data_IF_016068285717
#
_entry.id   IF_016068285717
#
_cell.length_a   1.000
_cell.length_b   1.000
_cell.length_c   1.000
_cell.angle_alpha   90.00
_cell.angle_beta   90.00
_cell.angle_gamma   90.00
#
_symmetry.space_group_name_H-M   'P 1'
#
loop_
_entity.id
_entity.type
_entity.pdbx_description
1 polymer ?
#
# COMPACT_ATOMS: atom_id res chain seq x y z
N UNK A 1 -0.38 3.42 -14.47
CA UNK A 1 0.80 2.81 -13.56
C UNK A 1 0.50 2.60 -11.87
N UNK A 2 0.60 1.67 -10.84
CA UNK A 2 0.03 1.48 -9.81
C UNK A 2 1.19 1.65 -8.92
N UNK A 3 1.12 2.47 -8.00
CA UNK A 3 1.97 2.24 -7.19
C UNK A 3 2.45 1.63 -5.77
N UNK A 4 1.63 0.46 -5.33
CA UNK A 4 1.96 -0.87 -4.72
C UNK A 4 2.38 -0.13 -2.97
N UNK A 5 2.78 0.86 -2.38
CA UNK A 5 2.85 1.26 -1.30
C UNK A 5 2.67 2.68 -0.90
N UNK A 6 1.12 2.35 -0.59
CA UNK A 6 0.17 3.91 -0.38
C UNK A 6 0.21 3.43 1.35
N UNK A 7 0.60 4.25 2.03
CA UNK A 7 0.80 4.34 3.60
C UNK A 7 1.71 5.97 3.96
N UNK A 8 1.00 6.21 5.42
CA UNK A 8 1.82 7.41 5.72
C UNK A 8 3.17 7.88 5.25
N UNK A 9 4.04 7.04 5.62
CA UNK A 9 5.50 7.60 5.62
C UNK A 9 5.55 7.48 4.07
N UNK A 10 4.66 7.41 3.25
CA UNK A 10 5.32 7.96 1.70
C UNK A 10 4.56 8.90 1.17
N UNK A 11 3.60 9.50 2.17
CA UNK A 11 2.73 10.75 1.74
C UNK A 11 4.03 12.10 2.79
N UNK A 12 4.42 13.08 1.59
CA UNK A 12 5.33 14.10 1.80
C UNK A 12 4.50 15.35 1.77
N UNK A 13 4.71 16.36 3.11
CA UNK A 13 3.70 17.59 2.84
C UNK A 13 4.87 18.32 2.85
N UNK A 14 4.51 19.10 1.21
CA UNK A 14 5.37 20.06 0.69
C UNK A 14 5.15 21.76 2.03
N UNK A 15 6.20 22.73 1.31
CA UNK A 15 6.42 23.72 2.20
C UNK A 15 5.24 24.38 2.46
N UNK A 16 4.10 24.42 1.15
CA UNK A 16 2.59 24.94 1.00
C UNK A 16 1.76 24.16 1.34
N UNK A 17 1.83 23.31 2.29
CA UNK A 17 0.64 22.30 2.85
C UNK A 17 0.04 21.32 1.73
N UNK A 18 0.76 21.10 0.69
CA UNK A 18 0.55 20.33 -0.24
C UNK A 18 0.96 18.63 -0.22
N UNK A 19 0.41 18.02 0.18
CA UNK A 19 0.38 16.33 0.08
C UNK A 19 0.66 15.97 -1.40
N UNK A 20 1.97 15.20 -0.86
CA UNK A 20 2.62 14.18 -2.34
C UNK A 20 3.31 13.60 -1.79
N UNK A 21 2.81 11.90 -3.19
CA UNK A 21 2.66 10.92 -3.20
C UNK A 21 4.32 10.93 -3.57
N UNK A 22 5.73 9.68 -2.78
CA UNK A 22 6.87 9.79 -3.09
C UNK A 22 6.74 8.19 -2.78
N UNK A 23 8.04 7.61 -2.76
CA UNK A 23 8.90 5.86 -3.19
C UNK A 23 8.07 5.34 -3.97
N UNK A 24 8.30 5.85 -5.18
CA UNK A 24 7.59 4.53 -6.66
C UNK A 24 8.73 3.36 -6.52
N UNK A 25 9.37 3.31 -5.96
CA UNK A 25 10.30 1.89 -6.14
C UNK A 25 9.57 0.35 -6.42
N UNK A 26 8.55 0.70 -5.77
CA UNK A 26 7.23 -0.98 -5.75
C UNK A 26 6.32 -0.13 -7.11
N UNK A 27 6.11 0.54 -7.65
CA UNK A 27 5.26 1.44 -8.69
C UNK A 27 5.28 0.30 -10.39
N UNK A 28 4.61 0.02 -10.74
CA UNK A 28 4.40 -1.14 -11.94
C UNK A 28 3.57 -0.96 -12.98
N UNK A 29 3.81 -1.18 -14.05
CA UNK A 29 2.76 -0.54 -15.29
C UNK A 29 1.45 -1.99 -15.12
N UNK A 30 0.16 -2.16 -15.08
CA UNK A 30 -0.80 -2.95 -15.44
C UNK A 30 -0.12 -4.31 -16.33
N UNK A 31 0.37 -4.37 -16.92
CA UNK A 31 0.87 -4.99 -17.51
C UNK A 31 2.69 -5.69 -17.93
N UNK A 32 2.76 -5.42 -16.42
CA UNK A 32 3.87 -6.14 -16.02
C UNK A 32 2.92 -7.76 -15.07
N UNK A 33 3.70 -8.67 -15.92
CA UNK A 33 3.23 -10.26 -15.63
C UNK A 33 3.76 -9.77 -13.85
N UNK A 34 2.51 -10.94 -13.16
CA UNK A 34 2.39 -10.61 -11.70
C UNK A 34 3.25 -11.45 -10.88
N UNK A 35 4.54 -11.36 -11.30
CA UNK A 35 5.82 -11.82 -10.58
C UNK A 35 5.56 -11.25 -9.04
N UNK A 36 5.58 -12.65 -7.98
CA UNK A 36 5.90 -12.45 -7.01
C UNK A 36 5.52 -10.82 -6.45
N UNK A 37 4.41 -10.72 -5.63
CA UNK A 37 4.27 -9.47 -4.81
C UNK A 37 5.36 -9.81 -3.81
N UNK A 38 6.63 -9.75 -3.33
CA UNK A 38 7.53 -9.78 -2.23
C UNK A 38 6.74 -9.16 -1.40
N UNK A 39 5.77 -9.20 -1.20
CA UNK A 39 5.16 -8.59 0.34
C UNK A 39 6.25 -8.08 1.37
N UNK A 40 6.45 -7.34 1.44
CA UNK A 40 7.89 -7.18 2.53
C UNK A 40 7.08 -6.71 3.93
N UNK A 41 6.85 -7.71 4.66
CA UNK A 41 6.75 -7.58 6.64
C UNK A 41 5.94 -6.58 6.82
N UNK A 42 6.25 -5.35 6.38
CA UNK A 42 5.53 -3.98 6.63
C UNK A 42 4.76 -3.41 5.78
N UNK A 43 4.14 -3.58 4.46
CA UNK A 43 3.62 -3.43 4.12
C UNK A 43 2.22 -3.90 3.63
N UNK A 44 2.29 -5.61 4.50
CA UNK A 44 1.11 -6.27 4.54
C UNK A 44 0.06 -5.81 4.94
N UNK A 45 0.08 -4.69 5.90
CA UNK A 45 -1.14 -4.33 6.69
C UNK A 45 -1.84 -3.67 5.45
N UNK A 46 -1.70 -2.96 4.45
CA UNK A 46 -2.01 -1.88 3.71
C UNK A 46 -2.55 -2.65 2.33
N UNK A 47 -2.35 -4.29 2.61
CA UNK A 47 -2.89 -4.90 1.47
C UNK A 47 -4.25 -5.31 1.32
N UNK A 48 -4.61 -5.09 0.14
CA UNK A 48 -6.39 -5.40 0.10
C UNK A 48 -6.20 -7.12 0.37
N UNK A 49 -7.65 -7.51 1.10
CA UNK A 49 -7.58 -8.89 1.43
C UNK A 49 -7.55 -10.19 0.32
N UNK A 50 -7.72 -9.58 -1.03
CA UNK A 50 -8.14 -10.56 -2.54
C UNK A 50 -6.51 -10.48 -2.41
N UNK A 51 -5.79 -9.70 -2.17
CA UNK A 51 -3.68 -10.27 -2.09
C UNK A 51 -3.41 -10.86 -0.80
N UNK A 52 -4.10 -11.19 0.00
CA UNK A 52 -3.52 -12.07 1.08
C UNK A 52 -3.72 -13.44 0.80
N UNK A 53 -3.03 -14.72 0.79
CA UNK A 53 -2.68 -15.87 1.17
C UNK A 53 -2.43 -16.17 -0.53
N UNK A 54 -2.58 -15.67 -1.42
CA UNK A 54 -2.90 -15.95 -3.32
C UNK A 54 -1.35 -15.66 -4.07
N UNK A 55 -0.92 -16.41 -4.32
CA UNK A 55 0.38 -16.31 -4.98
C UNK A 55 0.33 -15.62 -6.52
N UNK A 56 -1.05 -15.75 -6.91
CA UNK A 56 -1.54 -15.43 -8.53
C UNK A 56 -2.38 -14.68 -8.41
N UNK A 57 -2.84 -13.69 -7.39
CA UNK A 57 -3.61 -12.33 -7.72
C UNK A 57 -3.15 -10.97 -8.76
N UNK A 58 -3.75 -11.05 -9.48
CA UNK A 58 -3.47 -9.56 -10.24
C UNK A 58 -3.56 -8.92 -9.24
N UNK A 59 -2.69 -7.91 -9.42
CA UNK A 59 -2.68 -6.31 -8.70
C UNK A 59 -3.67 -5.50 -9.91
N UNK A 60 -4.45 -4.88 -8.97
CA UNK A 60 -5.54 -4.02 -9.66
C UNK A 60 -5.47 -2.93 -9.17
N UNK A 61 -6.06 -1.17 -9.67
CA UNK A 61 -6.84 -0.59 -9.08
C UNK A 61 -7.28 -0.52 -7.88
N UNK A 62 -8.17 -1.70 -7.77
CA UNK A 62 -9.18 -2.06 -6.36
C UNK A 62 -8.01 -1.97 -5.22
N UNK A 63 -7.27 -2.44 -5.68
CA UNK A 63 -5.99 -2.64 -4.50
C UNK A 63 -5.40 -1.54 -4.08
N UNK A 64 -5.69 -0.19 -4.71
CA UNK A 64 -4.66 0.95 -4.10
C UNK A 64 -5.88 1.39 -3.58
N UNK A 65 -7.12 1.51 -4.21
CA UNK A 65 -8.25 2.50 -3.34
C UNK A 65 -8.23 1.53 -1.84
N UNK A 66 -8.19 0.14 -1.55
CA UNK A 66 -8.09 -0.53 -0.60
C UNK A 66 -7.00 0.08 0.09
N UNK A 67 -5.33 0.06 -0.28
CA UNK A 67 -4.07 0.97 0.06
C UNK A 67 -4.62 2.32 0.77
N UNK A 68 -5.14 2.81 -0.11
CA UNK A 68 -5.66 4.41 0.55
C UNK A 68 -6.52 4.67 1.58
N UNK A 69 -7.61 3.72 1.40
CA UNK A 69 -8.56 3.54 2.50
C UNK A 69 -7.60 2.98 3.94
N UNK A 70 -6.85 2.37 3.65
CA UNK A 70 -5.87 2.05 5.11
C UNK A 70 -5.06 3.33 5.81
N UNK A 71 -4.52 3.96 4.60
CA UNK A 71 -3.94 5.38 4.66
C UNK A 71 -4.99 6.12 5.67
N UNK A 72 -5.81 6.66 5.17
CA UNK A 72 -6.98 7.04 6.25
C UNK A 72 -7.16 6.84 7.20
N UNK A 73 -7.81 5.63 7.91
CA UNK A 73 -7.39 5.30 8.76
C UNK A 73 -5.79 5.32 9.78
N UNK A 74 -4.79 5.61 9.13
CA UNK A 74 -3.79 5.55 9.62
C UNK A 74 -3.76 6.89 9.99
N UNK A 75 -3.90 7.81 9.37
CA UNK A 75 -4.41 9.11 9.55
C UNK A 75 -5.09 9.40 10.48
N UNK A 76 -6.26 8.98 10.88
CA UNK A 76 -7.43 9.44 11.40
C UNK A 76 -7.09 8.59 13.00
N UNK A 77 -6.61 7.35 13.24
CA UNK A 77 -6.20 7.27 14.24
C UNK A 77 -4.45 7.21 14.83
N UNK A 78 -3.89 7.82 13.81
CA UNK A 78 -2.21 7.88 14.30
C UNK A 78 -1.83 6.65 15.08
N UNK A 79 -1.87 5.54 14.40
CA UNK A 79 -1.20 4.07 14.90
C UNK A 79 -1.01 3.75 14.04
N UNK A 80 -0.12 2.65 14.21
CA UNK A 80 0.22 1.31 13.00
C UNK A 80 -0.94 0.57 12.51
N UNK A 81 -1.52 0.70 11.52
CA UNK A 81 -2.91 -0.42 11.40
C UNK A 81 -2.26 -1.69 11.54
N UNK A 82 -2.94 -2.66 12.36
CA UNK A 82 -2.79 -3.87 12.89
C UNK A 82 -2.20 -4.33 13.79
N UNK A 83 -1.55 -3.19 14.36
CA UNK A 83 -0.11 -3.30 15.31
C UNK A 83 -0.52 -4.22 16.24
N UNK A 84 -1.20 -4.97 16.88
CA UNK A 84 -1.37 -6.02 17.67
C UNK A 84 -1.71 -7.46 16.82
N UNK A 85 -1.38 -7.44 15.66
CA UNK A 85 -1.21 -8.82 14.38
C UNK A 85 0.23 -8.85 14.59
N UNK A 86 0.32 -10.27 14.30
CA UNK A 86 1.69 -11.02 13.60
C UNK A 86 1.15 -10.22 12.70
N UNK A 87 2.14 -9.65 11.31
CA UNK A 87 1.83 -9.89 9.84
C UNK A 87 2.69 -11.47 9.53
N UNK A 88 1.77 -12.13 8.55
CA UNK A 88 2.06 -13.25 8.24
C UNK A 88 3.30 -13.81 8.28
#
# INVERSE_FOLDING_TARGET
IVHRDIRAENILITANEIAKIANFKSSRTFDWETKELSAIQETVRYLAPEMLGQRRVKYTTRCEVYSFGILLWEIAEQKTPYENYNDI
#
